data_IF_009601858629
#
_entry.id   IF_009601858629
#
_cell.length_a   1.000
_cell.length_b   1.000
_cell.length_c   1.000
_cell.angle_alpha   90.00
_cell.angle_beta   90.00
_cell.angle_gamma   90.00
#
_symmetry.space_group_name_H-M   'P 1'
#
loop_
_entity.id
_entity.type
_entity.pdbx_description
1 polymer ?
#
# COMPACT_ATOMS: atom_id res chain seq x y z
N UNK A 1 -8.08 -6.84 12.87
CA UNK A 1 -6.76 -5.86 13.40
C UNK A 1 -7.08 -5.32 14.26
N UNK A 2 -6.23 -5.32 15.51
CA UNK A 2 -5.94 -4.33 16.42
C UNK A 2 -5.57 -3.08 16.84
N UNK A 3 -5.92 -1.99 16.74
CA UNK A 3 -5.24 -0.73 17.19
C UNK A 3 -5.10 -0.16 18.71
N UNK A 4 -3.58 -0.43 18.62
CA UNK A 4 -3.46 -0.06 20.26
C UNK A 4 -3.81 1.31 20.77
N UNK A 5 -3.64 2.54 19.91
CA UNK A 5 -3.89 3.80 20.17
C UNK A 5 -4.51 4.62 19.43
N UNK A 6 -5.92 5.59 19.33
CA UNK A 6 -6.07 6.09 18.17
C UNK A 6 -5.45 6.81 17.86
N UNK A 7 -5.16 7.57 16.84
CA UNK A 7 -4.34 8.58 15.88
C UNK A 7 -5.23 8.85 14.67
N UNK A 8 -5.55 10.17 14.24
CA UNK A 8 -6.13 11.50 13.40
C UNK A 8 -5.11 10.08 11.77
N UNK A 9 -6.30 10.26 11.10
CA UNK A 9 -6.36 9.25 9.80
C UNK A 9 -6.25 7.99 10.33
N UNK A 10 -6.69 6.97 11.00
CA UNK A 10 -6.64 5.88 11.16
C UNK A 10 -5.25 5.24 10.74
N UNK A 11 -5.11 3.68 10.78
CA UNK A 11 -3.19 3.35 10.19
C UNK A 11 -3.77 3.04 8.90
N UNK A 12 -4.27 2.57 8.22
CA UNK A 12 -4.60 2.87 6.73
C UNK A 12 -4.57 4.08 5.85
N UNK A 13 -5.49 4.96 6.43
CA UNK A 13 -5.50 6.06 5.56
C UNK A 13 -4.16 7.27 5.47
N UNK A 14 -3.61 7.12 6.59
CA UNK A 14 -2.17 7.29 6.63
C UNK A 14 -1.14 6.97 5.54
N UNK A 15 -0.98 5.18 5.35
CA UNK A 15 -0.56 4.68 4.63
C UNK A 15 -0.59 4.73 3.15
N UNK A 16 -1.97 5.11 2.84
CA UNK A 16 -2.50 5.66 1.68
C UNK A 16 -2.32 6.84 1.07
N UNK A 17 -1.92 8.01 2.51
CA UNK A 17 -2.05 9.14 2.37
C UNK A 17 -0.41 9.64 1.68
N UNK A 18 0.46 8.59 2.57
CA UNK A 18 1.96 9.01 2.64
C UNK A 18 2.41 8.61 0.74
N UNK A 19 1.46 7.56 0.35
CA UNK A 19 1.88 6.88 -0.84
C UNK A 19 0.78 8.13 -1.98
N UNK A 20 0.01 8.81 -1.72
CA UNK A 20 -0.66 10.11 -2.30
C UNK A 20 -0.07 10.78 -2.63
N UNK A 21 0.75 11.39 -1.37
CA UNK A 21 1.41 12.71 -1.38
C UNK A 21 2.61 12.60 -1.83
N UNK A 22 3.65 11.50 -2.10
CA UNK A 22 4.63 10.75 -3.31
C UNK A 22 3.91 10.80 -4.80
N UNK A 23 3.00 10.22 -4.88
CA UNK A 23 2.61 10.71 -6.19
C UNK A 23 2.23 11.97 -6.52
N UNK A 24 1.72 12.48 -5.68
CA UNK A 24 1.51 14.29 -6.31
C UNK A 24 2.98 14.89 -6.90
N UNK A 25 3.92 14.49 -5.63
CA UNK A 25 5.28 14.93 -6.51
C UNK A 25 5.75 14.58 -7.42
N UNK A 26 5.32 13.37 -7.85
CA UNK A 26 5.89 12.89 -9.19
C UNK A 26 5.32 13.21 -9.96
N UNK A 27 3.92 13.31 -10.13
CA UNK A 27 2.88 14.59 -11.49
C UNK A 27 3.87 15.58 -11.62
N UNK A 28 3.69 16.70 -10.08
CA UNK A 28 4.26 17.50 -10.17
C UNK A 28 5.19 17.75 -11.07
N UNK A 29 6.45 17.06 -10.17
CA UNK A 29 7.99 17.11 -11.07
C UNK A 29 8.30 17.05 -12.53
N UNK A 30 7.05 16.29 -12.81
CA UNK A 30 6.62 15.87 -14.17
C UNK A 30 7.70 14.38 -14.34
N UNK A 31 7.92 13.88 -13.49
CA UNK A 31 8.83 12.36 -13.96
C UNK A 31 7.63 11.50 -14.11
N UNK A 32 6.71 11.05 -13.49
CA UNK A 32 5.51 10.70 -14.90
C UNK A 32 4.02 11.14 -14.89
N UNK A 33 3.32 10.39 -15.45
CA UNK A 33 1.64 11.02 -15.59
C UNK A 33 0.89 9.85 -14.62
N UNK A 34 -0.30 10.45 -14.30
CA UNK A 34 -1.30 9.21 -13.28
C UNK A 34 -1.25 7.88 -13.87
N UNK A 35 -1.30 7.87 -15.05
CA UNK A 35 -1.64 6.54 -15.55
C UNK A 35 -0.28 5.07 -15.04
N UNK A 36 1.07 6.21 -15.74
CA UNK A 36 1.90 5.56 -15.20
C UNK A 36 2.74 5.36 -13.50
N UNK A 37 2.11 6.46 -12.73
CA UNK A 37 2.22 6.07 -11.54
C UNK A 37 1.50 4.65 -11.16
N UNK A 38 0.02 4.79 -11.60
CA UNK A 38 -0.62 3.99 -11.29
C UNK A 38 -0.52 2.60 -11.95
N UNK A 39 -0.05 2.58 -13.04
CA UNK A 39 0.86 1.38 -13.79
C UNK A 39 1.55 0.53 -12.59
N UNK A 40 2.59 1.68 -12.07
CA UNK A 40 3.61 1.60 -11.15
C UNK A 40 2.93 1.16 -9.45
N UNK A 41 2.02 0.94 -9.97
CA UNK A 41 1.46 0.61 -8.69
C UNK A 41 0.59 -0.76 -8.65
N UNK A 42 -0.08 -0.80 -9.58
CA UNK A 42 -1.35 -2.06 -10.10
C UNK A 42 0.01 -2.94 -11.19
N UNK A 43 0.75 -2.64 -11.51
CA UNK A 43 1.41 -4.01 -12.18
C UNK A 43 2.81 -4.24 -11.63
N UNK A 44 3.24 -3.33 -10.40
CA UNK A 44 4.61 -4.09 -9.68
C UNK A 44 4.13 -3.97 -8.58
N UNK A 45 4.69 -2.63 -7.91
CA UNK A 45 3.87 -2.39 -5.91
C UNK A 45 3.44 -3.42 -5.31
N UNK A 46 2.20 -2.92 -5.97
CA UNK A 46 0.67 -2.89 -4.98
C UNK A 46 0.10 -4.38 -5.16
N UNK A 47 0.68 -5.32 -6.15
CA UNK A 47 0.18 -6.61 -6.47
C UNK A 47 0.98 -7.21 -4.90
N UNK A 48 2.15 -7.24 -4.65
CA UNK A 48 2.51 -7.82 -3.51
C UNK A 48 1.64 -7.83 -2.03
N UNK A 49 1.24 -6.34 -2.28
CA UNK A 49 1.08 -5.75 -0.50
C UNK A 49 -0.74 -6.84 -0.54
N UNK A 50 -1.54 -7.36 -1.58
CA UNK A 50 -2.76 -8.29 -1.63
C UNK A 50 -2.37 -9.71 -0.46
N UNK A 51 -1.19 -9.94 -0.89
CA UNK A 51 -0.75 -11.19 0.09
C UNK A 51 0.35 -10.71 1.13
N UNK A 52 1.00 -9.81 1.20
CA UNK A 52 1.81 -9.34 2.49
C UNK A 52 1.69 -7.87 3.07
N UNK A 53 1.41 -7.28 3.70
CA UNK A 53 1.98 -5.74 4.39
C UNK A 53 3.62 -5.56 4.53
N UNK A 54 3.23 -4.45 4.31
CA UNK A 54 5.12 -3.80 3.68
C UNK A 54 6.49 -4.54 4.83
N UNK A 55 5.98 -4.96 6.32
CA UNK A 55 7.11 -5.19 6.80
C UNK A 55 7.52 -6.80 5.83
N UNK A 56 6.38 -7.32 5.85
CA UNK A 56 6.55 -8.72 5.01
C UNK A 56 7.09 -8.88 4.02
N UNK A 57 6.76 -8.04 3.38
CA UNK A 57 7.41 -7.84 1.90
C UNK A 57 8.94 -7.25 2.00
N UNK A 58 9.00 -6.39 2.94
CA UNK A 58 10.62 -6.11 3.17
C UNK A 58 11.56 -7.24 3.66
N UNK A 59 10.51 -8.00 4.49
CA UNK A 59 11.08 -9.54 5.59
C UNK A 59 11.77 -10.15 3.95
N UNK A 60 10.63 -10.80 3.31
CA UNK A 60 11.30 -11.43 1.97
C UNK A 60 12.16 -10.73 0.94
N UNK A 61 12.23 -9.25 1.18
CA UNK A 61 13.32 -8.59 0.07
C UNK A 61 14.83 -8.45 0.84
N UNK A 62 14.80 -9.01 2.03
CA UNK A 62 16.38 -9.27 3.07
C UNK A 62 16.62 -10.91 2.40
N UNK A 63 16.05 -11.62 1.63
CA UNK A 63 16.36 -13.24 1.45
C UNK A 63 16.76 -13.77 2.59
N UNK A 64 17.19 -14.70 2.69
CA UNK A 64 17.63 -15.49 4.10
C UNK A 64 17.89 -14.94 4.91
N UNK A 65 18.27 -13.79 5.33
CA UNK A 65 18.49 -13.16 6.19
C UNK A 65 16.94 -12.33 6.86
N UNK A 66 16.32 -11.88 5.97
CA UNK A 66 15.38 -11.36 6.45
C UNK A 66 15.43 -9.86 6.81
N UNK A 67 14.29 -9.61 7.12
CA UNK A 67 14.25 -7.84 7.89
C UNK A 67 15.53 -7.39 8.49
N UNK A 68 16.48 -8.18 8.74
CA UNK A 68 18.00 -7.88 9.66
C UNK A 68 19.25 -7.29 8.59
N UNK A 69 18.63 -8.73 7.79
CA UNK A 69 19.48 -8.19 6.44
C UNK A 69 19.11 -6.48 6.01
N UNK A 70 17.96 -6.56 5.52
CA UNK A 70 17.13 -5.71 5.40
C UNK A 70 17.55 -4.39 5.55
N UNK A 71 17.29 -4.25 7.09
CA UNK A 71 17.80 -3.28 7.59
C UNK A 71 18.90 -2.92 7.99
N UNK A 72 20.36 -3.67 7.83
CA UNK A 72 21.04 -3.58 7.93
C UNK A 72 22.32 -3.09 6.06
N UNK A 73 21.31 -3.42 5.53
CA UNK A 73 21.77 -3.06 4.13
C UNK A 73 20.96 -1.93 3.33
N UNK A 74 19.81 -1.72 3.91
CA UNK A 74 19.04 -0.23 3.09
C UNK A 74 18.76 0.33 4.07
N UNK A 75 18.87 0.05 5.59
CA UNK A 75 18.80 1.70 6.90
C UNK A 75 19.09 2.74 6.82
N UNK A 76 21.06 2.99 5.90
CA UNK A 76 21.23 3.75 5.44
C UNK A 76 20.58 4.52 4.64
N UNK A 77 19.94 4.15 3.97
CA UNK A 77 19.10 4.97 3.20
C UNK A 77 18.08 5.62 3.38
N UNK A 78 17.74 5.09 4.03
CA UNK A 78 16.27 5.84 5.12
C UNK A 78 16.79 7.46 5.38
N UNK A 79 18.04 7.93 5.71
CA UNK A 79 18.09 9.29 5.81
C UNK A 79 18.35 10.22 4.28
N UNK A 80 17.68 9.59 3.05
CA UNK A 80 18.08 10.04 1.98
C UNK A 80 16.73 10.31 1.58
N UNK A 81 16.65 11.90 1.52
CA UNK A 81 15.18 12.38 0.66
C UNK A 81 14.86 11.90 -0.59
N UNK A 82 14.53 10.57 -0.46
CA UNK A 82 14.29 9.65 -1.70
C UNK A 82 12.48 9.66 -2.01
N UNK A 83 11.83 9.87 -0.76
CA UNK A 83 10.00 10.11 -0.69
C UNK A 83 9.85 11.63 0.03
N UNK A 84 9.03 12.22 -0.18
CA UNK A 84 8.27 13.44 0.22
C UNK A 84 7.07 13.35 1.03
N UNK A 85 6.91 13.19 2.50
CA UNK A 85 5.53 13.57 3.05
C UNK A 85 4.82 14.37 3.13
N UNK A 86 5.28 15.75 3.24
CA UNK A 86 4.74 16.38 2.59
C UNK A 86 4.07 17.29 1.18
N UNK A 87 2.77 17.15 0.81
CA UNK A 87 1.95 17.49 0.11
C UNK A 87 2.83 18.58 -1.02
N UNK A 88 2.68 18.61 -2.58
CA UNK A 88 3.19 19.75 -3.11
C UNK A 88 2.35 20.40 -2.82
N UNK A 89 2.17 21.90 -3.29
CA UNK A 89 1.31 23.13 -3.28
C UNK A 89 0.43 22.63 -4.57
N UNK A 90 -0.77 22.34 -4.03
CA UNK A 90 -1.75 22.28 -5.42
C UNK A 90 -2.09 23.47 -6.19
N UNK A 91 -1.35 23.64 -7.01
CA UNK A 91 -1.20 24.40 -7.99
C UNK A 91 -2.47 24.48 -9.24
N UNK A 92 -3.04 25.09 -10.18
CA UNK A 92 -3.75 25.08 -11.06
C UNK A 92 -3.17 24.10 -12.01
N UNK A 93 -2.13 24.28 -12.33
CA UNK A 93 -1.09 23.26 -12.99
C UNK A 93 -1.51 21.79 -12.64
N UNK A 94 -0.83 21.68 -11.37
CA UNK A 94 -0.55 20.39 -10.70
C UNK A 94 -1.75 19.59 -10.75
N UNK A 95 -3.14 20.50 -10.78
CA UNK A 95 -4.27 20.52 -10.65
C UNK A 95 -5.31 19.90 -11.55
N UNK A 96 -4.46 20.64 -12.74
CA UNK A 96 -5.16 19.88 -13.98
C UNK A 96 -4.80 18.79 -14.63
N UNK A 97 -3.12 18.03 -14.36
CA UNK A 97 -2.33 17.40 -15.03
C UNK A 97 -3.00 16.11 -14.03
N UNK A 98 -3.77 16.03 -12.99
CA UNK A 98 -4.51 14.97 -11.80
C UNK A 98 -5.73 14.86 -12.34
N UNK A 99 -6.81 15.93 -12.73
CA UNK A 99 -7.93 15.88 -13.03
C UNK A 99 -8.25 15.39 -14.56
N UNK A 100 -7.51 15.78 -15.38
CA UNK A 100 -7.39 15.16 -16.72
C UNK A 100 -6.79 13.74 -16.74
N UNK A 101 -5.73 13.60 -16.22
CA UNK A 101 -5.24 12.36 -16.75
C UNK A 101 -5.90 10.71 -15.65
N UNK A 102 -6.57 11.21 -14.92
CA UNK A 102 -7.85 10.44 -13.91
C UNK A 102 -8.97 10.21 -14.63
N UNK A 103 -9.35 11.88 -15.53
CA UNK A 103 -10.56 11.41 -16.34
C UNK A 103 -10.17 10.58 -17.69
N UNK A 104 -8.89 10.86 -18.21
CA UNK A 104 -8.56 10.39 -19.59
C UNK A 104 -7.84 8.81 -19.09
N UNK A 105 -7.84 8.37 -17.92
CA UNK A 105 -8.10 6.62 -17.59
C UNK A 105 -8.91 6.25 -16.95
N UNK A 106 -9.98 6.86 -16.71
CA UNK A 106 -11.72 6.43 -16.78
C UNK A 106 -12.12 5.70 -18.01
N UNK A 107 -11.48 5.89 -18.88
CA UNK A 107 -12.06 5.78 -20.38
C UNK A 107 -13.20 5.67 -20.88
N UNK A 108 -14.03 7.10 -20.57
CA UNK A 108 -15.72 6.98 -20.52
C UNK A 108 -16.26 6.18 -20.53
N UNK A 109 -15.72 5.54 -19.10
CA UNK A 109 -16.94 5.17 -17.97
C UNK A 109 -17.04 6.13 -17.00
N UNK A 110 -18.66 5.63 -16.68
CA UNK A 110 -19.20 6.29 -15.57
C UNK A 110 -18.28 5.72 -14.00
N UNK A 111 -18.08 6.89 -13.14
CA UNK A 111 -18.00 6.17 -12.03
C UNK A 111 -18.68 5.42 -11.64
N UNK A 112 -19.65 4.93 -11.84
CA UNK A 112 -20.68 3.85 -11.01
C UNK A 112 -20.29 2.34 -12.15
N UNK A 113 -20.00 2.54 -13.07
CA UNK A 113 -19.25 1.51 -13.98
C UNK A 113 -17.89 1.11 -13.73
N UNK A 114 -16.94 2.08 -12.97
CA UNK A 114 -16.01 1.82 -12.48
C UNK A 114 -15.90 0.94 -11.49
N UNK A 115 -16.94 1.69 -10.11
CA UNK A 115 -17.24 1.11 -9.01
C UNK A 115 -17.42 -0.38 -8.89
N UNK A 116 -18.59 -0.55 -10.35
CA UNK A 116 -18.79 -1.78 -9.62
C UNK A 116 -17.77 -3.02 -10.65
N UNK A 117 -16.65 -2.76 -11.77
CA UNK A 117 -15.39 -2.87 -12.22
C UNK A 117 -15.20 -3.52 -10.85
N UNK A 118 -14.21 -2.50 -10.09
CA UNK A 118 -13.55 -2.53 -9.12
C UNK A 118 -14.04 -3.54 -7.81
N UNK A 119 -15.35 -3.41 -7.54
CA UNK A 119 -16.18 -4.63 -6.31
C UNK A 119 -15.91 -6.01 -7.15
N UNK A 120 -16.25 -6.39 -8.08
CA UNK A 120 -16.37 -6.94 -8.86
C UNK A 120 -14.86 -7.70 -8.74
N UNK A 121 -13.75 -7.14 -9.08
CA UNK A 121 -12.43 -7.77 -9.25
C UNK A 121 -12.11 -7.86 -7.76
N UNK A 122 -12.27 -7.06 -7.27
CA UNK A 122 -12.09 -6.94 -5.16
C UNK A 122 -12.65 -8.21 -4.79
N UNK A 123 -13.48 -8.49 -4.96
CA UNK A 123 -14.33 -10.19 -4.43
C UNK A 123 -13.46 -11.42 -5.14
N UNK A 124 -13.03 -11.04 -6.49
CA UNK A 124 -12.03 -11.94 -6.89
C UNK A 124 -10.74 -12.02 -6.18
N UNK A 125 -10.44 -10.83 -6.08
CA UNK A 125 -9.15 -10.97 -5.32
C UNK A 125 -8.89 -11.34 -3.75
N UNK A 126 -9.62 -11.14 -3.16
CA UNK A 126 -10.22 -11.23 -1.68
C UNK A 126 -10.40 -13.00 -1.48
N UNK A 127 -11.33 -13.40 -2.44
CA UNK A 127 -11.32 -15.10 -2.87
C UNK A 127 -10.06 -16.00 -2.47
N UNK A 128 -9.17 -15.33 -3.99
CA UNK A 128 -7.52 -15.34 -4.32
C UNK A 128 -7.20 -15.48 -2.77
N UNK A 129 -7.06 -14.68 -2.02
CA UNK A 129 -6.10 -13.91 -1.15
C UNK A 129 -6.22 -14.95 0.33
N UNK A 130 -7.46 -15.08 0.67
CA UNK A 130 -7.76 -16.02 1.40
C UNK A 130 -7.39 -17.21 1.37
N UNK A 131 -6.82 -18.06 0.41
CA UNK A 131 -6.42 -19.19 0.44
C UNK A 131 -5.25 -19.09 0.41
N UNK A 132 -3.90 -17.62 0.57
CA UNK A 132 -2.92 -17.33 0.77
C UNK A 132 -2.31 -16.66 1.74
N UNK A 133 -3.24 -15.97 2.26
CA UNK A 133 -3.26 -15.36 3.94
C UNK A 133 -2.82 -16.22 4.76
N UNK A 134 -2.01 -15.99 5.64
CA UNK A 134 -1.75 -16.87 6.93
C UNK A 134 -2.82 -16.90 7.61
N UNK A 135 -3.33 -18.33 7.64
CA UNK A 135 -4.29 -18.82 8.37
C UNK A 135 -4.04 -17.85 9.99
N UNK A 136 -5.25 -17.29 10.45
CA UNK A 136 -5.07 -17.05 11.65
C UNK A 136 -4.94 -18.08 13.17
N UNK A 137 -3.59 -18.53 12.93
CA UNK A 137 -3.17 -19.27 14.24
C UNK A 137 -4.23 -19.09 15.37
N UNK A 138 -4.86 -20.55 15.44
CA UNK A 138 -5.77 -20.67 16.47
C UNK A 138 -4.83 -21.38 17.60
N UNK A 139 -3.79 -20.29 18.23
CA UNK A 139 -2.67 -20.66 19.15
C UNK A 139 -2.84 -19.36 20.29
N UNK A 140 -3.70 -19.74 21.01
CA UNK A 140 -4.36 -19.11 21.79
C UNK A 140 -5.24 -19.99 22.69
N UNK A 141 -4.98 -21.29 22.80
CA UNK A 141 -5.17 -22.47 23.36
C UNK A 141 -4.54 -23.13 23.83
N UNK A 142 -3.23 -23.31 24.38
CA UNK A 142 -2.76 -24.52 25.57
C UNK A 142 -1.78 -23.06 26.09
N UNK A 143 -1.95 -22.45 27.24
CA UNK A 143 -1.12 -22.16 28.54
C UNK A 143 -2.50 -22.01 29.61
N UNK A 144 -2.60 -22.81 29.84
CA UNK A 144 -2.89 -22.98 31.71
C UNK A 144 -3.66 -24.44 31.77
N UNK A 145 -3.36 -25.82 31.43
CA UNK A 145 -3.22 -26.63 32.03
C UNK A 145 -1.87 -27.24 32.46
N UNK A 146 -1.62 -26.56 33.65
CA UNK A 146 -0.99 -27.64 34.30
C UNK A 146 -1.89 -27.68 35.80
N UNK A 147 -1.71 -28.54 36.49
CA UNK A 147 -1.99 -29.71 37.98
C UNK A 147 -1.21 -28.80 38.85
N UNK A 148 -1.59 -28.43 39.80
CA UNK A 148 -1.18 -28.77 41.18
C UNK A 148 -1.78 -29.46 42.03
N UNK A 149 -1.28 -30.69 42.81
CA UNK A 149 -1.90 -31.69 43.57
C UNK A 149 -2.16 -30.72 44.64
#
# INVERSE_FOLDING_TARGET
LHVRHEIEGHIADRLMEALWRESLHIVNDGIATTEEVDKAFTHAAGLRYAQYGPFMTFHLAGGEGGMRHMLKQFGPALKKPWTKLIAPELTDDLYHKVVNGSEASSQGYTMSELDQKRNEFLIKVKELAEQYWPSDSKAMKKSNGAELQ
#
